data_IF_398762076158
#
_entry.id   IF_398762076158
#
_cell.length_a   1.000
_cell.length_b   1.000
_cell.length_c   1.000
_cell.angle_alpha   90.00
_cell.angle_beta   90.00
_cell.angle_gamma   90.00
#
_symmetry.space_group_name_H-M   'P 1'
#
loop_
_entity.id
_entity.type
_entity.pdbx_description
1 polymer ?
#
# COMPACT_ATOMS: atom_id res chain seq x y z
N UNK A 1 -3.83 -29.45 46.98
CA UNK A 1 -3.10 -29.61 45.08
C UNK A 1 -4.21 -29.16 44.51
N UNK A 2 -4.29 -27.86 43.61
CA UNK A 2 -5.67 -27.82 42.85
C UNK A 2 -4.90 -27.77 41.88
N UNK A 3 -5.06 -28.54 40.95
CA UNK A 3 -4.99 -28.77 39.59
C UNK A 3 -5.88 -27.69 38.36
N UNK A 4 -5.60 -26.74 38.52
CA UNK A 4 -5.46 -25.98 37.44
C UNK A 4 -5.61 -26.30 36.14
N UNK A 5 -7.41 -26.92 35.50
CA UNK A 5 -7.28 -27.61 34.38
C UNK A 5 -6.75 -25.93 32.98
N UNK A 6 -5.67 -25.41 32.52
CA UNK A 6 -5.57 -24.92 31.27
C UNK A 6 -5.97 -25.47 30.62
N UNK A 7 -7.84 -25.07 30.24
CA UNK A 7 -8.42 -24.90 29.43
C UNK A 7 -7.86 -24.35 27.64
N UNK A 8 -6.69 -24.57 26.72
CA UNK A 8 -5.68 -24.44 25.95
C UNK A 8 -7.35 -24.04 25.43
N UNK A 9 -8.13 -23.37 24.81
CA UNK A 9 -8.66 -23.09 24.02
C UNK A 9 -8.26 -23.01 22.08
N UNK A 10 -8.28 -24.50 21.85
CA UNK A 10 -7.58 -24.51 20.27
C UNK A 10 -8.46 -23.98 19.43
N UNK A 11 -8.38 -22.47 18.73
CA UNK A 11 -9.32 -21.82 17.75
C UNK A 11 -8.86 -22.75 16.63
N UNK A 12 -9.88 -23.80 16.01
CA UNK A 12 -9.41 -24.87 14.89
C UNK A 12 -9.14 -23.53 14.03
N UNK A 13 -7.47 -23.90 13.26
CA UNK A 13 -6.87 -23.25 11.82
C UNK A 13 -8.26 -23.42 10.97
N UNK A 14 -8.40 -22.26 10.22
CA UNK A 14 -9.17 -22.25 9.03
C UNK A 14 -8.62 -23.11 8.20
N UNK A 15 -9.37 -24.19 7.70
CA UNK A 15 -8.68 -24.78 6.32
C UNK A 15 -8.23 -24.46 5.30
N UNK A 16 -7.33 -24.99 4.83
CA UNK A 16 -6.66 -24.90 3.74
C UNK A 16 -6.86 -24.47 2.45
N UNK A 17 -7.01 -23.04 1.38
CA UNK A 17 -7.99 -22.86 0.80
C UNK A 17 -7.01 -23.13 -0.69
N UNK A 18 -7.96 -23.27 -1.97
CA UNK A 18 -7.05 -22.94 -3.46
C UNK A 18 -7.53 -21.37 -3.70
N UNK A 19 -6.72 -20.95 -3.65
CA UNK A 19 -6.96 -19.21 -3.92
C UNK A 19 -6.15 -19.16 -5.64
N UNK A 20 -7.12 -18.73 -6.44
CA UNK A 20 -6.60 -17.62 -8.13
C UNK A 20 -6.28 -16.33 -7.43
N UNK A 21 -5.59 -15.76 -7.14
CA UNK A 21 -4.62 -14.89 -7.72
C UNK A 21 -4.88 -13.68 -8.90
N UNK A 22 -5.59 -12.91 -8.82
CA UNK A 22 -5.17 -12.55 -10.22
C UNK A 22 -4.13 -10.97 -10.01
N UNK A 23 -3.43 -10.61 -11.46
CA UNK A 23 -2.38 -9.41 -11.38
C UNK A 23 -2.54 -8.69 -12.00
N UNK A 24 -2.62 -7.54 -12.51
CA UNK A 24 -1.37 -6.99 -13.51
C UNK A 24 0.10 -6.56 -13.09
N UNK A 25 -0.17 -6.57 -11.89
CA UNK A 25 1.47 -5.93 -11.24
C UNK A 25 1.43 -7.14 -10.07
N UNK A 26 3.40 -7.79 -10.17
CA UNK A 26 3.76 -8.25 -9.32
C UNK A 26 5.19 -8.45 -9.45
N UNK A 27 5.96 -8.44 -8.02
CA UNK A 27 7.46 -8.90 -8.15
C UNK A 27 8.30 -9.51 -8.67
N UNK A 28 9.04 -9.07 -10.22
CA UNK A 28 9.81 -7.76 -9.90
C UNK A 28 9.81 -6.45 -9.90
N UNK A 29 8.55 -5.84 -10.26
CA UNK A 29 8.09 -4.72 -10.34
C UNK A 29 8.23 -3.58 -8.29
N UNK A 30 8.35 -2.54 -8.72
CA UNK A 30 8.74 -2.08 -7.43
C UNK A 30 8.00 -0.62 -7.45
N UNK A 31 6.52 -1.21 -6.36
CA UNK A 31 5.63 -0.10 -6.86
C UNK A 31 4.74 -0.89 -5.64
N UNK A 32 3.95 -0.13 -4.53
CA UNK A 32 2.99 -0.50 -3.38
C UNK A 32 1.87 -1.64 -3.36
N UNK A 33 1.78 -1.71 -4.60
CA UNK A 33 0.67 -2.80 -5.10
C UNK A 33 1.57 -4.73 -4.97
N UNK A 34 2.69 -3.90 -6.09
CA UNK A 34 3.77 -6.09 -6.10
C UNK A 34 4.24 -6.20 -4.67
N UNK A 35 4.95 -5.20 -3.94
CA UNK A 35 5.53 -5.36 -2.63
C UNK A 35 4.32 -6.02 -2.03
N UNK A 36 3.11 -5.63 -1.90
CA UNK A 36 1.91 -5.92 -0.76
C UNK A 36 1.50 -7.86 -1.44
N UNK A 37 1.13 -7.38 -2.75
CA UNK A 37 0.44 -8.74 -3.60
C UNK A 37 1.93 -9.93 -2.92
N UNK A 38 3.43 -9.54 -3.16
CA UNK A 38 4.23 -10.72 -3.08
C UNK A 38 4.49 -10.94 -1.44
N UNK A 39 4.39 -10.17 -0.51
CA UNK A 39 4.05 -10.39 0.61
C UNK A 39 2.65 -11.17 1.27
N UNK A 40 1.43 -10.66 0.36
CA UNK A 40 0.73 -11.85 0.71
C UNK A 40 0.61 -13.15 0.46
N UNK A 41 0.98 -13.29 -1.17
CA UNK A 41 1.34 -14.31 -1.71
C UNK A 41 2.00 -15.49 -1.03
N UNK A 42 3.09 -15.36 -0.22
CA UNK A 42 4.25 -15.56 0.96
C UNK A 42 3.80 -15.89 2.23
N UNK A 43 2.60 -15.40 2.24
CA UNK A 43 2.09 -15.59 4.18
C UNK A 43 0.92 -16.62 4.16
N UNK A 44 0.25 -16.32 2.45
CA UNK A 44 -1.05 -17.51 2.01
C UNK A 44 -0.26 -18.93 2.00
N UNK A 45 1.00 -18.74 1.51
CA UNK A 45 1.97 -20.19 1.38
C UNK A 45 2.37 -20.65 2.81
N UNK A 46 2.74 -20.01 3.28
CA UNK A 46 2.92 -20.04 4.80
C UNK A 46 1.68 -20.31 5.61
N UNK A 47 1.01 -20.28 5.21
CA UNK A 47 -0.55 -21.05 6.54
C UNK A 47 -1.08 -22.11 5.72
N UNK A 48 -0.26 -22.67 4.46
CA UNK A 48 -0.82 -23.56 4.20
C UNK A 48 -1.47 -23.92 2.94
N UNK A 49 -2.09 -22.82 2.63
CA UNK A 49 -2.87 -22.02 1.13
C UNK A 49 -2.30 -22.72 0.11
N UNK A 50 -3.17 -23.23 -0.82
CA UNK A 50 -3.03 -22.84 -2.38
C UNK A 50 -3.27 -22.21 -3.13
N UNK A 51 -1.80 -21.44 -4.07
CA UNK A 51 -1.84 -19.93 -4.54
C UNK A 51 -1.77 -20.04 -6.13
N UNK A 52 -2.93 -20.38 -7.06
CA UNK A 52 -2.82 -19.87 -8.32
C UNK A 52 -2.42 -18.43 -8.73
N UNK A 53 -1.61 -17.65 -9.07
CA UNK A 53 -0.98 -16.82 -9.31
C UNK A 53 -1.07 -16.40 -10.56
N UNK A 54 -1.92 -15.89 -11.01
CA UNK A 54 -2.21 -15.10 -12.75
C UNK A 54 -1.46 -14.03 -12.61
N UNK A 55 -1.01 -13.55 -13.74
CA UNK A 55 0.02 -12.30 -13.97
C UNK A 55 0.22 -12.55 -15.39
N UNK A 56 0.94 -10.94 -15.81
CA UNK A 56 1.55 -11.01 -17.19
C UNK A 56 2.89 -11.49 -17.46
N UNK A 57 3.61 -12.08 -17.99
CA UNK A 57 4.61 -12.11 -18.37
C UNK A 57 5.37 -11.05 -18.27
N UNK A 58 6.38 -10.68 -17.59
CA UNK A 58 7.05 -9.20 -17.43
C UNK A 58 8.12 -9.41 -18.47
N UNK A 59 8.90 -10.49 -18.82
CA UNK A 59 9.90 -10.01 -20.21
C UNK A 59 9.92 -11.84 -20.56
N UNK A 60 11.07 -12.13 -21.50
CA UNK A 60 11.27 -13.24 -22.45
C UNK A 60 12.23 -13.88 -21.25
N UNK A 61 12.39 -13.88 -20.46
CA UNK A 61 13.39 -14.38 -19.41
C UNK A 61 12.66 -14.52 -18.09
N UNK A 62 11.25 -14.05 -18.07
CA UNK A 62 10.54 -14.33 -16.75
C UNK A 62 9.70 -15.91 -17.28
N UNK A 63 10.07 -16.75 -15.91
CA UNK A 63 9.28 -18.04 -16.47
C UNK A 63 8.38 -18.32 -14.72
N UNK A 64 7.39 -19.14 -14.95
CA UNK A 64 6.38 -19.03 -13.95
C UNK A 64 7.44 -19.83 -13.10
N UNK A 65 7.30 -19.44 -11.53
CA UNK A 65 7.29 -20.57 -10.62
C UNK A 65 6.59 -21.65 -10.05
N UNK A 66 6.83 -22.88 -9.75
CA UNK A 66 5.82 -23.59 -9.76
C UNK A 66 6.59 -24.63 -8.10
N UNK A 67 5.91 -24.95 -7.42
CA UNK A 67 6.60 -25.31 -6.13
C UNK A 67 4.85 -26.18 -5.30
N UNK A 68 4.60 -26.86 -4.31
CA UNK A 68 3.50 -27.60 -3.76
C UNK A 68 2.20 -26.70 -3.26
N UNK A 69 2.92 -25.37 -3.10
CA UNK A 69 1.81 -24.43 -2.78
C UNK A 69 1.66 -23.29 -3.62
N UNK A 70 2.31 -23.10 -4.59
CA UNK A 70 2.16 -21.72 -5.61
C UNK A 70 2.44 -22.58 -7.13
N UNK A 71 1.31 -22.08 -8.35
CA UNK A 71 1.67 -22.22 -9.30
C UNK A 71 1.12 -20.86 -10.15
N UNK A 72 2.47 -20.55 -10.73
CA UNK A 72 2.41 -19.38 -11.74
C UNK A 72 1.62 -19.99 -12.93
N UNK A 73 0.55 -18.94 -13.43
CA UNK A 73 0.03 -18.85 -14.67
C UNK A 73 0.56 -17.33 -15.78
N UNK A 74 1.62 -17.74 -16.23
CA UNK A 74 1.87 -16.44 -17.12
C UNK A 74 1.03 -16.18 -18.58
N UNK A 75 0.43 -14.92 -18.57
CA UNK A 75 -0.36 -14.51 -19.53
C UNK A 75 0.15 -13.40 -20.57
N UNK A 76 -0.04 -13.58 -21.73
CA UNK A 76 0.19 -11.69 -22.34
C UNK A 76 0.45 -10.55 -22.02
N UNK A 77 1.14 -10.44 -21.93
CA UNK A 77 0.74 -8.88 -21.77
C UNK A 77 1.42 -7.49 -22.29
N UNK A 78 0.82 -6.38 -22.51
CA UNK A 78 1.32 -4.92 -23.49
C UNK A 78 1.79 -4.18 -22.22
N UNK A 79 2.77 -3.26 -22.60
CA UNK A 79 3.26 -2.15 -21.80
C UNK A 79 2.44 -1.07 -22.18
N UNK A 80 2.25 -0.83 -20.96
CA UNK A 80 1.60 0.59 -20.35
C UNK A 80 2.06 1.78 -20.82
N UNK A 81 1.49 2.36 -22.18
CA UNK A 81 2.23 3.61 -22.56
C UNK A 81 2.48 4.25 -21.51
N UNK A 82 3.65 5.18 -21.29
CA UNK A 82 3.94 6.36 -19.99
C UNK A 82 4.89 5.79 -19.04
N UNK A 83 4.40 4.40 -18.54
CA UNK A 83 5.17 3.60 -17.51
C UNK A 83 5.88 2.15 -17.91
N UNK A 84 7.08 2.74 -17.77
CA UNK A 84 8.43 2.22 -17.91
C UNK A 84 7.65 0.95 -16.98
N UNK A 85 8.58 -0.52 -17.48
CA UNK A 85 8.14 -1.35 -16.80
C UNK A 85 7.61 -2.32 -16.36
N UNK A 86 5.98 -1.31 -16.74
CA UNK A 86 4.26 -1.91 -16.23
C UNK A 86 3.95 -2.65 -17.44
N UNK A 87 3.31 -3.43 -17.00
CA UNK A 87 2.32 -4.14 -18.32
C UNK A 87 1.34 -4.56 -18.14
N UNK A 88 0.00 -4.12 -18.95
CA UNK A 88 -1.15 -4.42 -18.79
C UNK A 88 -1.33 -5.79 -19.18
N UNK A 89 -1.79 -6.77 -18.89
CA UNK A 89 -2.60 -8.52 -19.21
C UNK A 89 -3.74 -7.96 -20.22
N UNK A 90 -3.48 -9.00 -21.44
CA UNK A 90 -4.77 -8.86 -22.23
C UNK A 90 -5.72 -9.81 -21.67
N UNK A 91 -7.11 -9.76 -22.77
CA UNK A 91 -7.85 -10.77 -22.26
C UNK A 91 -7.65 -11.87 -22.41
N UNK A 92 -8.38 -12.32 -21.32
CA UNK A 92 -7.99 -14.42 -21.35
C UNK A 92 -8.97 -15.40 -20.88
N UNK A 93 -10.50 -14.59 -20.92
CA UNK A 93 -11.65 -15.19 -20.16
C UNK A 93 -11.77 -16.87 -20.55
N UNK A 94 -11.82 -16.89 -21.88
CA UNK A 94 -11.62 -18.64 -22.37
C UNK A 94 -10.79 -19.37 -21.51
N UNK A 95 -9.55 -18.84 -21.76
CA UNK A 95 -8.29 -19.80 -21.13
C UNK A 95 -8.48 -20.04 -19.73
N UNK A 96 -8.97 -18.52 -18.40
CA UNK A 96 -8.64 -19.13 -17.58
C UNK A 96 -10.18 -20.13 -17.12
N UNK A 97 -11.42 -19.69 -17.90
CA UNK A 97 -12.74 -21.01 -17.81
C UNK A 97 -11.85 -22.14 -18.02
N UNK A 98 -11.70 -22.19 -19.00
CA UNK A 98 -10.63 -24.11 -19.01
C UNK A 98 -9.56 -24.21 -17.99
N UNK A 99 -9.19 -23.39 -17.41
CA UNK A 99 -8.02 -23.83 -16.32
C UNK A 99 -8.74 -24.36 -15.30
N UNK A 100 -9.71 -23.07 -14.96
CA UNK A 100 -10.52 -23.54 -13.24
C UNK A 100 -11.56 -24.51 -13.87
N UNK A 101 -11.71 -25.25 -14.94
CA UNK A 101 -12.92 -26.40 -15.38
C UNK A 101 -11.74 -27.63 -14.64
N UNK A 102 -10.91 -27.59 -15.20
CA UNK A 102 -10.13 -28.71 -14.60
C UNK A 102 -9.08 -28.06 -13.00
N UNK A 103 -8.46 -27.32 -12.89
CA UNK A 103 -8.09 -26.53 -11.14
C UNK A 103 -8.79 -25.98 -10.96
N UNK A 104 -9.99 -26.25 -10.16
CA UNK A 104 -10.95 -25.23 -9.86
C UNK A 104 -10.57 -24.45 -8.40
N UNK A 105 -10.73 -23.40 -8.38
CA UNK A 105 -10.11 -22.70 -7.00
C UNK A 105 -11.67 -22.65 -6.36
N UNK A 106 -10.98 -22.45 -5.22
CA UNK A 106 -12.57 -22.74 -4.13
C UNK A 106 -12.60 -21.03 -4.14
N UNK A 107 -11.91 -19.54 -4.44
CA UNK A 107 -12.26 -18.25 -4.23
C UNK A 107 -11.41 -17.66 -5.34
N UNK A 108 -11.89 -16.70 -6.43
CA UNK A 108 -10.84 -15.99 -7.16
C UNK A 108 -10.09 -14.90 -6.83
N UNK A 109 -9.55 -14.21 -6.09
CA UNK A 109 -9.17 -12.98 -5.88
C UNK A 109 -8.41 -11.92 -6.86
N UNK A 110 -8.89 -10.74 -7.67
CA UNK A 110 -8.50 -9.91 -8.20
C UNK A 110 -8.05 -8.62 -7.29
N UNK A 111 -6.75 -8.37 -7.46
CA UNK A 111 -6.03 -7.30 -7.06
C UNK A 111 -5.80 -6.15 -8.08
N UNK A 112 -6.53 -6.08 -9.17
CA UNK A 112 -6.26 -5.08 -10.04
C UNK A 112 -7.31 -5.45 -11.29
N UNK A 113 -7.88 -4.16 -11.97
CA UNK A 113 -8.95 -4.02 -12.49
C UNK A 113 -8.89 -4.03 -13.76
N UNK A 114 -7.75 -4.36 -14.92
CA UNK A 114 -7.34 -4.10 -16.08
C UNK A 114 -8.18 -5.23 -16.59
N UNK A 115 -7.57 -5.36 -18.25
CA UNK A 115 -8.62 -6.26 -19.00
C UNK A 115 -8.39 -7.70 -18.25
N UNK A 116 -7.34 -8.34 -17.76
CA UNK A 116 -7.19 -9.43 -17.26
C UNK A 116 -7.60 -9.24 -16.05
N UNK A 117 -8.16 -8.95 -15.19
CA UNK A 117 -9.07 -8.84 -14.25
C UNK A 117 -10.31 -9.18 -14.38
N UNK A 118 -10.98 -8.22 -15.28
CA UNK A 118 -12.54 -8.62 -15.88
C UNK A 118 -12.36 -9.73 -16.35
N UNK A 119 -11.09 -10.28 -17.34
CA UNK A 119 -11.66 -11.90 -17.73
C UNK A 119 -11.44 -12.78 -16.38
N UNK A 120 -11.33 -13.02 -15.26
CA UNK A 120 -10.94 -13.39 -14.04
C UNK A 120 -12.28 -13.33 -13.44
N UNK A 121 -12.92 -11.77 -13.80
CA UNK A 121 -14.56 -12.11 -13.11
C UNK A 121 -15.13 -12.32 -13.79
N UNK A 122 -15.08 -12.40 -15.51
CA UNK A 122 -16.67 -12.76 -16.24
C UNK A 122 -15.76 -14.27 -16.53
N UNK A 123 -14.49 -14.69 -15.99
CA UNK A 123 -14.53 -16.44 -15.95
C UNK A 123 -15.44 -17.07 -14.66
N UNK A 124 -14.95 -16.69 -13.32
CA UNK A 124 -15.41 -16.61 -12.03
C UNK A 124 -17.26 -16.56 -11.76
N UNK A 125 -17.15 -15.10 -12.95
CA UNK A 125 -19.05 -15.78 -12.75
C UNK A 125 -19.75 -16.85 -13.26
N UNK A 126 -18.87 -17.13 -14.77
CA UNK A 126 -19.14 -18.16 -15.43
C UNK A 126 -19.40 -19.84 -14.51
N UNK A 127 -18.31 -20.05 -13.54
CA UNK A 127 -18.01 -21.04 -13.14
C UNK A 127 -18.78 -21.21 -11.88
N UNK A 128 -19.53 -19.77 -11.29
CA UNK A 128 -19.87 -19.70 -9.96
C UNK A 128 -19.06 -19.68 -9.05
N UNK A 129 -17.87 -19.08 -9.10
CA UNK A 129 -16.88 -18.67 -8.35
C UNK A 129 -16.91 -17.61 -7.32
N UNK A 130 -16.52 -17.86 -5.93
CA UNK A 130 -16.83 -16.79 -5.34
C UNK A 130 -15.79 -15.41 -5.79
N UNK A 131 -15.88 -14.06 -5.55
CA UNK A 131 -15.27 -13.45 -6.33
C UNK A 131 -15.04 -12.07 -5.12
N UNK A 132 -13.26 -11.90 -4.80
CA UNK A 132 -13.02 -10.95 -3.63
C UNK A 132 -12.09 -9.82 -4.77
N UNK A 133 -12.42 -8.55 -3.94
CA UNK A 133 -11.27 -7.98 -5.50
C UNK A 133 -10.28 -6.75 -4.11
N UNK A 134 -9.58 -6.29 -4.61
CA UNK A 134 -8.58 -5.32 -3.78
C UNK A 134 -9.27 -3.80 -4.95
N UNK A 135 -9.27 -3.03 -3.96
CA UNK A 135 -8.96 -1.61 -4.36
C UNK A 135 -8.27 -0.89 -4.41
N UNK A 136 -7.04 -0.65 -5.36
CA UNK A 136 -6.05 0.23 -5.29
C UNK A 136 -5.50 1.51 -5.96
N UNK A 137 -6.67 1.88 -6.47
CA UNK A 137 -7.00 3.07 -7.31
C UNK A 137 -7.35 4.50 -6.85
N UNK A 138 -6.36 5.64 -6.73
CA UNK A 138 -6.82 6.29 -6.44
C UNK A 138 -7.31 7.48 -7.12
N UNK A 139 -8.60 7.98 -6.83
CA UNK A 139 -9.75 9.03 -7.00
C UNK A 139 -9.11 10.19 -7.31
N UNK A 140 -8.04 10.96 -6.56
CA UNK A 140 -7.60 12.19 -6.39
C UNK A 140 -6.51 12.44 -7.61
N UNK A 141 -5.69 11.22 -8.43
CA UNK A 141 -4.76 11.43 -9.10
C UNK A 141 -5.23 11.38 -10.61
N UNK A 142 -6.69 10.69 -10.81
CA UNK A 142 -7.31 10.86 -11.82
C UNK A 142 -7.80 11.86 -12.40
N UNK A 143 -7.61 12.92 -11.23
CA UNK A 143 -8.47 14.20 -12.10
C UNK A 143 -7.77 15.37 -12.42
N UNK A 144 -6.73 15.50 -11.64
CA UNK A 144 -5.92 16.42 -11.22
C UNK A 144 -4.68 16.17 -12.61
N UNK A 145 -3.98 14.72 -12.25
CA UNK A 145 -3.08 15.05 -13.36
C UNK A 145 -2.57 14.76 -14.74
N UNK A 146 -3.86 14.07 -15.27
CA UNK A 146 -3.88 13.66 -16.45
C UNK A 146 -4.82 14.55 -17.65
N UNK A 147 -4.86 16.25 -17.15
CA UNK A 147 -5.91 17.11 -17.81
C UNK A 147 -7.26 16.28 -18.66
N UNK A 148 -7.56 15.09 -18.41
CA UNK A 148 -8.61 14.33 -18.88
C UNK A 148 -9.51 14.60 -17.98
N UNK A 149 -10.46 15.48 -17.32
CA UNK A 149 -11.30 15.66 -16.55
C UNK A 149 -12.85 14.86 -16.77
N UNK A 150 -13.02 15.00 -17.96
CA UNK A 150 -14.20 15.07 -18.99
C UNK A 150 -14.49 12.85 -18.76
N UNK A 151 -13.27 12.49 -18.64
CA UNK A 151 -13.22 11.00 -18.45
C UNK A 151 -13.62 10.39 -17.21
N UNK A 152 -13.41 11.15 -15.94
CA UNK A 152 -13.33 10.92 -14.85
C UNK A 152 -14.86 9.99 -14.62
N UNK A 153 -16.05 10.71 -14.93
CA UNK A 153 -17.25 9.68 -14.66
C UNK A 153 -17.06 8.13 -15.31
N UNK A 154 -16.81 8.06 -16.20
CA UNK A 154 -16.65 6.72 -17.12
C UNK A 154 -16.02 5.54 -16.61
N UNK A 155 -14.56 6.15 -16.47
CA UNK A 155 -13.38 5.65 -15.12
C UNK A 155 -14.30 5.41 -13.49
N UNK A 156 -14.74 6.02 -13.05
CA UNK A 156 -15.78 5.86 -12.05
C UNK A 156 -16.69 5.00 -12.38
N UNK A 157 -17.19 4.72 -13.23
CA UNK A 157 -18.61 3.70 -13.44
C UNK A 157 -17.92 2.50 -14.15
N UNK A 158 -17.05 2.77 -14.97
CA UNK A 158 -16.29 1.09 -15.14
C UNK A 158 -15.88 0.49 -14.09
N UNK A 159 -14.84 1.38 -13.15
CA UNK A 159 -14.15 0.87 -11.66
C UNK A 159 -15.28 -0.01 -10.70
N UNK A 160 -16.61 0.99 -10.31
CA UNK A 160 -17.67 0.58 -9.98
C UNK A 160 -18.60 -0.29 -10.16
N UNK A 161 -18.69 -0.36 -11.46
CA UNK A 161 -19.22 -1.98 -12.40
C UNK A 161 -18.19 -3.13 -12.14
N UNK A 162 -16.81 -2.95 -11.92
CA UNK A 162 -16.52 -4.54 -11.40
C UNK A 162 -16.37 -4.37 -10.40
N UNK A 163 -15.97 -3.89 -9.33
CA UNK A 163 -16.43 -3.56 -8.07
C UNK A 163 -17.60 -4.38 -7.59
N UNK A 164 -18.48 -3.65 -7.90
CA UNK A 164 -20.03 -4.08 -7.60
C UNK A 164 -20.50 -5.80 -7.94
N UNK A 165 -19.59 -5.80 -8.97
CA UNK A 165 -19.81 -7.62 -9.13
C UNK A 165 -18.90 -8.74 -8.06
N UNK A 166 -18.31 -8.48 -7.22
CA UNK A 166 -17.08 -8.72 -6.40
C UNK A 166 -18.47 -9.18 -5.13
N UNK A 167 -18.05 -10.30 -4.48
CA UNK A 167 -18.82 -10.92 -2.92
C UNK A 167 -18.37 -9.52 -2.06
N UNK A 168 -17.35 -9.48 -2.04
CA UNK A 168 -16.24 -8.06 -1.35
C UNK A 168 -15.27 -7.47 -2.11
N UNK A 169 -15.14 -6.07 -1.92
CA UNK A 169 -14.32 -5.45 -2.02
C UNK A 169 -13.31 -5.19 -1.06
N UNK A 170 -12.06 -5.15 -0.78
CA UNK A 170 -11.28 -5.03 -0.11
C UNK A 170 -10.37 -3.20 -0.01
N UNK A 171 -10.74 -2.70 0.82
CA UNK A 171 -10.10 -1.31 1.22
C UNK A 171 -9.52 -0.73 2.01
N UNK A 172 -8.22 -0.11 1.96
CA UNK A 172 -6.95 0.08 2.91
C UNK A 172 -7.72 1.10 4.30
N UNK A 173 -8.17 1.48 3.89
CA UNK A 173 -8.60 2.66 4.99
C UNK A 173 -10.67 2.38 5.01
N UNK A 174 -10.72 2.96 6.63
CA UNK A 174 -12.23 3.67 6.67
C UNK A 174 -12.50 4.80 5.68
N UNK A 175 -11.70 5.58 5.73
CA UNK A 175 -11.69 7.18 4.90
C UNK A 175 -12.12 6.33 3.44
N UNK A 176 -11.10 5.25 2.78
CA UNK A 176 -11.72 5.32 1.57
C UNK A 176 -13.07 4.27 1.18
N UNK A 177 -13.30 3.86 2.46
CA UNK A 177 -14.41 3.13 2.63
C UNK A 177 -15.85 3.88 2.73
N UNK A 178 -15.71 5.01 3.23
CA UNK A 178 -16.38 5.54 3.48
C UNK A 178 -17.03 6.71 1.84
N UNK A 179 -15.56 7.08 0.76
CA UNK A 179 -15.91 7.92 0.22
C UNK A 179 -16.46 6.99 -0.81
N UNK A 180 -15.88 5.38 -1.43
CA UNK A 180 -16.70 3.98 -2.12
C UNK A 180 -18.31 4.71 -2.06
N UNK A 181 -18.47 4.22 -0.50
CA UNK A 181 -19.95 4.15 -0.18
C UNK A 181 -20.91 5.91 -0.69
N UNK A 182 -20.19 7.02 -1.06
CA UNK A 182 -21.10 7.98 -1.60
C UNK A 182 -20.85 7.67 -2.99
N UNK A 183 -19.91 7.20 -3.65
CA UNK A 183 -19.95 6.65 -4.74
C UNK A 183 -20.76 5.59 -5.46
N UNK A 184 -21.47 4.79 -4.74
CA UNK A 184 -22.43 4.04 -4.91
C UNK A 184 -21.69 2.35 -4.77
N UNK A 185 -20.43 2.22 -4.29
CA UNK A 185 -19.85 1.05 -4.25
C UNK A 185 -20.52 0.63 -3.48
N UNK A 186 -20.64 -1.02 -3.04
CA UNK A 186 -21.03 -1.72 -2.51
C UNK A 186 -20.10 -2.93 -1.83
N UNK A 187 -20.47 -3.89 -0.73
CA UNK A 187 -20.20 -4.80 -0.20
C UNK A 187 -18.07 -4.72 -0.28
N UNK A 188 -18.31 -3.26 1.02
CA UNK A 188 -16.50 -3.21 1.34
C UNK A 188 -16.72 -3.29 2.35
N UNK A 189 -15.38 -3.74 2.49
CA UNK A 189 -14.19 -4.79 3.58
C UNK A 189 -13.46 -3.60 3.56
N UNK A 190 -13.00 -3.36 4.90
CA UNK A 190 -11.77 -2.47 5.40
C UNK A 190 -10.57 -3.75 5.71
N UNK A 191 -9.53 -4.33 4.77
CA UNK A 191 -8.05 -4.63 5.39
C UNK A 191 -7.38 -3.96 4.46
N UNK A 192 -6.70 -3.18 6.03
CA UNK A 192 -5.40 -2.32 5.64
C UNK A 192 -4.21 -3.03 5.24
N UNK A 193 -3.13 -2.49 5.41
CA UNK A 193 -1.55 -3.07 4.69
C UNK A 193 -0.94 -2.79 6.12
N UNK A 194 -0.11 -3.73 6.28
CA UNK A 194 0.97 -4.26 7.46
C UNK A 194 2.31 -3.77 7.05
N UNK A 195 2.80 -3.64 8.18
CA UNK A 195 4.48 -2.98 8.07
C UNK A 195 5.15 -3.97 8.98
N UNK A 196 6.40 -4.54 8.19
CA UNK A 196 7.89 -4.99 8.88
C UNK A 196 8.04 -4.53 9.65
N UNK A 197 8.15 -4.70 10.94
CA UNK A 197 8.59 -3.81 11.77
C UNK A 197 10.00 -4.84 12.78
N UNK A 198 10.23 -5.38 11.98
CA UNK A 198 11.50 -6.34 11.75
C UNK A 198 12.62 -5.60 11.38
N UNK A 199 12.01 -5.29 10.00
CA UNK A 199 13.01 -4.55 9.37
C UNK A 199 12.83 -3.05 9.52
N UNK A 200 12.10 -2.37 9.31
CA UNK A 200 11.94 -1.55 9.79
C UNK A 200 11.73 -0.71 11.23
N UNK A 201 13.24 -0.49 11.86
CA UNK A 201 13.13 -0.56 13.35
C UNK A 201 14.14 0.38 13.89
N UNK A 202 13.42 1.23 15.13
CA UNK A 202 14.86 2.04 15.46
C UNK A 202 16.65 1.49 15.55
N UNK A 203 16.25 0.35 16.22
CA UNK A 203 17.20 -0.47 15.74
C UNK A 203 18.54 -0.48 14.90
N UNK A 204 18.08 0.13 13.72
CA UNK A 204 18.58 0.09 12.33
C UNK A 204 19.07 1.42 12.28
N UNK A 205 19.55 2.21 13.42
CA UNK A 205 20.00 3.47 13.45
C UNK A 205 21.77 3.58 13.15
N UNK A 206 22.00 3.96 12.27
CA UNK A 206 23.09 4.25 11.62
C UNK A 206 23.66 5.60 11.59
N UNK A 207 25.05 5.78 12.90
CA UNK A 207 25.75 6.85 12.82
C UNK A 207 26.64 7.79 11.89
N UNK A 208 27.68 6.22 11.13
CA UNK A 208 27.79 6.47 9.90
C UNK A 208 27.18 7.27 8.98
N UNK A 209 26.23 6.40 8.54
CA UNK A 209 25.33 6.87 7.67
C UNK A 209 24.46 8.78 7.99
N UNK A 210 24.44 8.72 9.35
CA UNK A 210 24.38 10.41 9.51
C UNK A 210 25.14 11.38 9.48
N UNK A 211 26.63 10.71 9.92
CA UNK A 211 28.18 11.53 9.61
C UNK A 211 27.85 12.00 8.10
N UNK A 212 27.69 10.96 7.56
CA UNK A 212 27.68 11.10 5.84
C UNK A 212 26.77 12.29 5.41
N UNK A 213 25.66 11.94 6.10
CA UNK A 213 24.97 13.52 5.96
C UNK A 213 24.97 14.89 6.20
N UNK A 214 26.42 15.09 6.82
CA UNK A 214 26.79 16.01 7.93
C UNK A 214 26.17 16.26 8.67
N UNK A 215 25.18 15.09 9.55
CA UNK A 215 24.57 15.58 11.13
C UNK A 215 25.16 14.57 12.22
N UNK A 216 25.28 15.82 13.10
CA UNK A 216 26.27 15.64 14.21
C UNK A 216 24.78 14.57 15.30
N UNK A 217 25.70 14.64 16.37
CA UNK A 217 24.70 13.01 17.06
C UNK A 217 23.34 14.12 17.76
N UNK A 218 23.44 15.57 17.93
CA UNK A 218 22.26 16.32 18.01
C UNK A 218 21.72 16.28 17.53
N UNK A 219 22.28 16.69 16.04
CA UNK A 219 21.47 17.27 14.99
C UNK A 219 20.05 16.74 14.32
N UNK A 220 18.93 17.42 14.34
CA UNK A 220 17.73 17.17 14.13
C UNK A 220 17.95 16.38 12.42
N UNK A 221 17.64 15.36 11.98
CA UNK A 221 17.16 14.86 10.91
C UNK A 221 16.09 14.47 10.52
N UNK A 222 15.63 15.41 9.49
CA UNK A 222 14.47 15.43 8.59
C UNK A 222 14.70 14.60 7.46
N UNK A 223 13.64 13.65 6.84
CA UNK A 223 13.46 12.79 5.98
C UNK A 223 12.42 12.96 5.22
N UNK A 224 12.18 13.02 3.97
CA UNK A 224 11.42 12.07 2.80
C UNK A 224 11.59 10.83 2.05
N UNK A 225 10.96 10.19 2.41
CA UNK A 225 11.51 9.21 1.02
C UNK A 225 9.82 8.67 0.39
N UNK A 226 10.38 8.54 -0.75
CA UNK A 226 9.07 8.44 -1.66
C UNK A 226 9.68 8.69 -2.96
N UNK A 227 8.62 8.51 -4.30
CA UNK A 227 8.90 9.28 -5.38
C UNK A 227 8.76 10.48 -5.47
N UNK A 228 9.60 10.81 -6.48
CA UNK A 228 10.35 12.51 -6.22
C UNK A 228 9.35 13.04 -7.30
N UNK A 229 8.63 12.88 -7.27
CA UNK A 229 7.36 13.41 -8.75
C UNK A 229 6.53 14.39 -8.45
N UNK A 230 5.53 15.29 -8.94
CA UNK A 230 5.04 16.43 -8.89
C UNK A 230 3.30 16.13 -7.68
N UNK A 231 2.68 14.53 -7.63
CA UNK A 231 1.82 14.14 -7.20
C UNK A 231 2.27 14.05 -5.34
N UNK A 232 3.35 13.85 -5.33
CA UNK A 232 4.36 14.10 -3.42
C UNK A 232 4.29 14.97 -2.76
N UNK A 233 4.57 16.20 -4.19
CA UNK A 233 4.37 18.04 -3.67
C UNK A 233 5.56 17.96 -2.44
N UNK A 234 6.83 17.80 -3.29
CA UNK A 234 8.27 17.55 -2.40
C UNK A 234 8.79 19.56 -2.58
N UNK A 235 7.79 20.67 -3.20
CA UNK A 235 8.08 21.69 -3.26
C UNK A 235 7.70 22.37 -1.87
N UNK A 236 6.63 21.60 -1.35
CA UNK A 236 5.83 21.73 0.26
C UNK A 236 6.83 21.09 1.14
N UNK A 237 7.55 19.85 1.25
CA UNK A 237 8.41 19.81 2.18
C UNK A 237 9.70 20.24 2.21
N UNK A 238 10.40 21.28 1.24
CA UNK A 238 11.44 22.30 1.09
C UNK A 238 11.11 23.23 1.83
N UNK A 239 9.42 23.59 1.43
CA UNK A 239 9.49 25.16 2.40
C UNK A 239 8.98 24.85 4.02
N UNK A 240 8.55 23.39 4.32
CA UNK A 240 8.65 23.43 5.38
C UNK A 240 9.60 23.12 6.03
N UNK A 241 10.89 22.41 5.49
CA UNK A 241 11.92 22.31 6.10
C UNK A 241 12.80 23.82 6.27
N UNK A 242 12.32 24.69 5.33
CA UNK A 242 13.17 25.90 5.49
C UNK A 242 12.50 26.86 6.55
N UNK A 243 11.27 26.40 7.01
CA UNK A 243 10.63 26.79 8.34
C UNK A 243 11.35 26.34 9.55
N UNK A 244 11.32 24.74 9.37
CA UNK A 244 12.42 24.36 10.18
C UNK A 244 13.43 24.65 10.65
N UNK A 245 13.89 24.74 9.64
CA UNK A 245 15.84 25.21 9.75
C UNK A 245 15.74 26.30 10.26
N UNK A 246 14.57 27.74 10.27
CA UNK A 246 14.69 28.81 10.78
C UNK A 246 14.36 28.56 12.44
N UNK A 247 14.09 27.70 12.64
CA UNK A 247 13.53 27.19 14.39
C UNK A 247 14.67 26.54 14.90
N UNK A 248 15.18 25.58 14.10
CA UNK A 248 16.11 24.74 14.80
C UNK A 248 17.61 24.35 13.25
N UNK A 249 18.48 25.65 13.91
CA UNK A 249 19.43 25.68 12.70
C UNK A 249 20.14 24.28 12.81
N UNK A 250 20.12 23.27 13.78
CA UNK A 250 20.85 22.32 13.68
C UNK A 250 20.39 21.17 13.50
N UNK A 251 19.81 21.48 12.19
CA UNK A 251 19.02 20.49 11.11
C UNK A 251 19.35 20.28 10.01
N UNK A 252 19.05 19.23 9.33
CA UNK A 252 19.50 18.49 8.34
C UNK A 252 18.37 18.04 7.55
N UNK A 253 18.02 18.11 5.75
CA UNK A 253 17.29 17.40 5.23
C UNK A 253 17.47 16.33 4.37
N UNK A 254 16.80 15.06 4.97
CA UNK A 254 17.64 14.66 3.54
C UNK A 254 15.95 13.58 2.92
N UNK A 255 16.63 13.55 1.48
CA UNK A 255 15.92 12.83 0.21
C UNK A 255 15.83 11.74 -0.30
N UNK A 256 15.13 10.42 0.20
CA UNK A 256 14.75 9.44 -0.49
C UNK A 256 14.37 8.98 -1.49
N UNK A 257 14.63 8.37 -2.61
CA UNK A 257 14.00 8.11 -3.99
C UNK A 257 14.39 8.60 -4.84
N UNK A 258 13.72 8.59 -6.05
CA UNK A 258 14.00 8.43 -7.39
C UNK A 258 12.58 9.39 -8.07
N UNK A 259 12.72 9.76 -9.41
CA UNK A 259 12.02 10.39 -10.21
C UNK A 259 11.75 11.25 -11.14
N UNK A 260 10.51 11.64 -11.82
CA UNK A 260 11.18 12.89 -13.22
C UNK A 260 11.58 14.48 -12.13
N UNK A 261 11.19 15.10 -11.02
CA UNK A 261 11.75 16.13 -10.46
C UNK A 261 13.16 15.99 -9.77
N UNK A 262 13.71 15.10 -9.46
CA UNK A 262 14.78 14.87 -8.74
C UNK A 262 16.05 15.87 -9.06
N UNK A 263 16.35 16.08 -10.57
CA UNK A 263 17.48 16.75 -10.62
C UNK A 263 17.09 18.28 -10.74
N UNK A 264 15.97 18.60 -11.04
CA UNK A 264 15.56 20.19 -10.88
C UNK A 264 15.45 20.43 -9.55
N UNK A 265 15.18 19.14 -8.61
CA UNK A 265 15.14 19.72 -7.05
C UNK A 265 16.35 20.00 -6.55
N UNK A 266 17.13 19.23 -6.64
CA UNK A 266 18.39 18.71 -6.22
C UNK A 266 19.50 20.13 -6.83
N UNK A 267 19.20 20.50 -8.08
CA UNK A 267 19.99 21.61 -8.56
C UNK A 267 19.21 22.84 -8.12
N UNK A 268 18.04 22.83 -7.43
CA UNK A 268 17.36 23.79 -6.62
C UNK A 268 17.51 23.88 -5.25
N UNK A 269 17.80 23.20 -4.63
CA UNK A 269 17.92 22.97 -2.88
C UNK A 269 19.61 21.91 -3.05
N UNK A 270 20.18 22.66 -3.21
CA UNK A 270 21.74 22.37 -3.07
C UNK A 270 22.34 21.80 -1.65
N UNK A 271 21.76 21.95 -0.52
CA UNK A 271 22.18 22.09 0.58
C UNK A 271 21.24 20.52 1.00
N UNK A 272 20.25 20.05 0.24
CA UNK A 272 19.86 18.91 0.81
C UNK A 272 20.21 17.37 0.26
N UNK A 273 20.20 16.43 0.91
CA UNK A 273 20.89 15.02 0.87
C UNK A 273 20.01 14.56 0.01
N UNK A 274 20.29 14.01 -1.55
CA UNK A 274 19.56 12.97 -2.06
C UNK A 274 20.07 11.88 -2.24
N UNK A 275 19.82 10.98 -1.59
CA UNK A 275 19.94 9.59 -1.30
C UNK A 275 19.86 8.51 -2.99
N UNK A 276 18.77 8.92 -3.25
CA UNK A 276 18.41 8.29 -4.42
C UNK A 276 17.60 7.10 -4.03
N UNK A 277 17.27 5.84 -4.83
CA UNK A 277 16.50 4.82 -4.58
C UNK A 277 17.12 4.03 -3.34
N UNK A 278 16.13 3.64 -2.51
CA UNK A 278 16.79 2.87 -2.01
C UNK A 278 15.54 1.28 -1.43
N UNK A 279 16.04 0.52 -0.77
CA UNK A 279 15.30 -0.85 -0.69
C UNK A 279 15.94 -1.58 0.48
N UNK A 280 15.28 -2.89 0.99
CA UNK A 280 15.51 -3.04 1.79
C UNK A 280 16.49 -2.93 2.88
N UNK A 281 17.58 -3.64 3.47
CA UNK A 281 17.57 -3.13 4.90
C UNK A 281 18.30 -1.64 4.71
N UNK A 282 18.60 -1.08 3.68
CA UNK A 282 19.52 0.32 3.93
C UNK A 282 18.38 1.03 3.66
N UNK A 283 17.50 1.18 3.13
CA UNK A 283 16.35 1.80 3.27
C UNK A 283 15.80 1.96 4.73
N UNK A 284 15.90 0.82 5.15
CA UNK A 284 15.08 0.58 6.73
C UNK A 284 16.47 1.71 7.80
N UNK A 285 17.98 1.66 7.59
CA UNK A 285 19.14 2.29 7.54
C UNK A 285 18.21 3.85 7.66
N UNK A 286 18.14 3.85 6.91
CA UNK A 286 17.44 5.63 6.65
C UNK A 286 16.86 6.11 7.16
N UNK A 287 15.56 4.96 6.62
CA UNK A 287 14.67 5.72 7.77
C UNK A 287 14.81 5.41 9.44
N UNK A 288 15.39 4.63 9.95
CA UNK A 288 15.99 5.12 11.63
C UNK A 288 17.08 5.82 11.72
N UNK A 289 17.56 6.26 10.81
CA UNK A 289 18.86 7.42 11.27
C UNK A 289 18.01 8.82 10.90
N UNK A 290 16.84 9.02 10.61
CA UNK A 290 16.04 10.15 11.02
C UNK A 290 15.41 10.24 12.25
N UNK A 291 14.94 11.83 12.17
CA UNK A 291 14.21 11.87 13.29
C UNK A 291 12.94 12.61 13.35
N UNK A 292 12.78 12.93 12.10
CA UNK A 292 11.10 13.63 11.80
C UNK A 292 10.77 13.15 10.39
N UNK A 293 9.62 12.32 10.07
CA UNK A 293 9.39 12.38 8.34
C UNK A 293 8.54 13.63 7.99
N UNK A 294 8.77 14.16 6.64
CA UNK A 294 7.56 14.75 6.24
C UNK A 294 6.89 14.45 5.23
N UNK A 295 5.61 14.31 5.22
CA UNK A 295 5.36 13.39 4.15
C UNK A 295 3.90 14.41 3.65
N UNK A 296 3.65 15.20 2.44
CA UNK A 296 2.59 16.44 2.25
C UNK A 296 2.25 15.60 0.96
N UNK A 297 2.14 14.32 0.89
CA UNK A 297 1.35 14.04 -0.53
C UNK A 297 0.10 14.18 -0.56
N UNK A 298 -0.21 14.56 -1.99
CA UNK A 298 -1.66 14.58 -2.36
C UNK A 298 -2.66 12.98 -2.53
N UNK A 299 -1.79 12.12 -2.96
CA UNK A 299 -2.32 11.04 -3.65
C UNK A 299 -1.70 9.96 -2.97
N UNK A 300 -1.93 9.43 -2.18
CA UNK A 300 -2.12 8.23 -1.50
C UNK A 300 -3.22 7.04 -1.29
N UNK A 301 -3.37 5.42 -2.03
CA UNK A 301 -4.16 4.81 -1.94
C UNK A 301 -4.55 4.28 0.03
N UNK A 302 -2.49 3.83 0.25
CA UNK A 302 -2.83 3.77 1.73
C UNK A 302 -1.31 4.57 2.08
N UNK A 303 -0.37 4.60 1.49
CA UNK A 303 1.24 5.17 1.88
C UNK A 303 1.85 4.42 2.60
N UNK A 304 2.45 3.45 2.46
CA UNK A 304 3.37 2.41 3.36
C UNK A 304 4.18 2.85 3.73
N UNK A 305 5.03 4.36 3.38
CA UNK A 305 5.83 5.21 3.75
C UNK A 305 5.79 6.03 4.99
N UNK A 306 4.48 6.01 5.49
CA UNK A 306 4.15 6.81 6.52
C UNK A 306 4.06 5.35 7.69
N UNK A 307 3.91 4.00 7.42
CA UNK A 307 4.07 2.94 8.40
C UNK A 307 4.98 2.99 8.70
N UNK A 308 5.91 3.07 7.55
CA UNK A 308 7.44 2.65 7.68
C UNK A 308 8.26 3.54 8.57
N UNK A 309 7.96 4.58 8.38
CA UNK A 309 8.46 5.82 9.01
C UNK A 309 7.82 5.79 10.89
N UNK A 310 6.90 5.52 10.76
CA UNK A 310 6.23 5.32 12.55
C UNK A 310 7.00 4.02 12.98
N UNK A 311 7.15 2.81 12.03
CA UNK A 311 7.80 1.68 12.57
C UNK A 311 9.32 2.36 12.46
N UNK A 312 10.03 2.81 12.28
CA UNK A 312 11.40 3.21 12.27
C UNK A 312 11.58 4.15 13.34
N UNK A 313 10.37 4.68 14.45
CA UNK A 313 9.79 5.21 15.76
C UNK A 313 10.34 7.07 14.86
N UNK A 314 9.92 7.82 14.07
CA UNK A 314 10.22 8.93 13.07
C UNK A 314 8.49 9.38 13.64
N UNK A 315 9.17 11.10 14.19
CA UNK A 315 7.93 11.80 14.49
C UNK A 315 7.30 12.02 12.84
N UNK A 316 6.20 11.61 12.58
CA UNK A 316 5.56 11.95 11.45
C UNK A 316 4.42 13.24 11.02
N UNK A 317 5.19 13.91 10.13
CA UNK A 317 4.41 15.20 9.71
C UNK A 317 3.56 14.88 8.40
N UNK A 318 1.98 14.89 8.09
CA UNK A 318 1.36 14.17 7.00
C UNK A 318 0.51 15.03 7.20
N UNK A 319 -0.37 15.11 6.05
CA UNK A 319 -1.71 15.64 5.69
C UNK A 319 -3.28 14.66 6.45
N UNK A 320 -3.85 15.06 6.77
CA UNK A 320 -4.72 13.94 7.49
C UNK A 320 -5.25 13.38 6.53
N UNK A 321 -5.07 11.97 6.02
CA UNK A 321 -5.46 11.44 4.66
C UNK A 321 -4.59 10.06 4.72
N UNK A 322 -5.38 9.22 4.66
CA UNK A 322 -4.91 7.86 3.96
C UNK A 322 -4.41 7.18 5.28
N UNK A 323 -3.21 6.58 5.44
CA UNK A 323 -2.35 5.98 6.44
C UNK A 323 -2.63 6.77 7.66
N UNK A 324 -2.33 7.79 7.52
CA UNK A 324 -1.90 9.18 8.18
C UNK A 324 -2.95 9.36 9.13
N UNK A 325 -4.07 9.76 8.14
CA UNK A 325 -5.56 9.71 9.01
C UNK A 325 -6.08 8.57 9.49
N UNK A 326 -5.84 7.05 9.62
CA UNK A 326 -6.09 5.91 9.58
C UNK A 326 -5.41 5.45 11.62
N UNK A 327 -3.97 6.39 11.41
CA UNK A 327 -3.09 5.87 12.41
C UNK A 327 -2.59 6.78 13.58
N UNK A 328 -2.52 7.98 13.06
CA UNK A 328 -1.88 8.96 13.45
C UNK A 328 -3.25 9.70 14.35
N UNK A 329 -2.29 10.09 15.56
CA UNK A 329 -3.43 11.11 16.24
C UNK A 329 -2.41 12.48 17.03
N UNK A 330 -2.83 13.84 16.66
CA UNK A 330 -2.28 14.90 16.67
C UNK A 330 -1.72 15.16 17.87
N UNK A 331 -0.36 15.13 17.83
CA UNK A 331 0.10 15.76 19.33
C UNK A 331 0.70 14.89 19.64
N UNK A 332 0.10 13.50 19.29
CA UNK A 332 0.66 12.27 20.20
C UNK A 332 1.24 11.06 19.62
N UNK A 333 1.40 10.79 18.37
CA UNK A 333 2.30 10.18 17.40
C UNK A 333 2.42 10.20 16.53
N UNK A 334 1.80 11.70 15.77
CA UNK A 334 2.14 12.25 14.91
C UNK A 334 1.28 13.39 14.79
N UNK A 335 1.76 14.16 13.58
CA UNK A 335 1.30 15.40 13.56
C UNK A 335 0.54 15.44 11.91
N UNK A 336 -0.76 16.08 12.39
CA UNK A 336 -1.66 15.82 10.81
C UNK A 336 -2.19 17.45 10.48
N UNK A 337 -1.57 17.53 9.11
CA UNK A 337 -2.18 19.19 8.71
C UNK A 337 -3.71 18.64 8.03
N UNK A 338 -4.26 19.72 7.75
CA UNK A 338 -5.81 19.12 7.00
C UNK A 338 -5.32 19.19 5.60
N UNK A 339 -6.37 18.08 4.63
CA UNK A 339 -5.53 17.95 3.25
C UNK A 339 -5.51 19.52 2.44
N UNK A 340 -3.96 19.50 1.46
CA UNK A 340 -3.97 20.23 0.98
C UNK A 340 -3.69 21.66 1.86
N UNK A 341 -3.50 21.84 2.77
CA UNK A 341 -3.33 23.21 3.52
C UNK A 341 -2.02 23.60 3.84
N UNK A 342 -1.13 23.70 3.22
CA UNK A 342 0.38 24.10 3.20
C UNK A 342 0.63 24.58 4.36
N UNK A 343 -0.32 25.93 4.97
CA UNK A 343 0.59 26.53 5.68
C UNK A 343 0.15 25.89 7.26
N UNK A 344 -0.97 25.02 7.18
CA UNK A 344 -0.93 24.21 8.21
C UNK A 344 -0.10 23.04 8.89
N UNK A 345 0.51 22.59 7.52
CA UNK A 345 1.35 21.69 6.84
C UNK A 345 3.15 22.29 7.65
N UNK A 346 3.15 23.23 7.27
CA UNK A 346 4.79 23.96 7.77
C UNK A 346 4.17 24.65 8.80
N UNK A 347 3.05 25.08 9.79
CA UNK A 347 3.05 25.14 10.82
C UNK A 347 3.32 23.91 12.01
N UNK A 348 2.96 22.72 11.25
CA UNK A 348 2.60 21.29 12.21
C UNK A 348 4.36 20.84 12.40
N UNK A 349 4.99 21.03 11.35
CA UNK A 349 6.28 21.30 10.67
C UNK A 349 7.37 21.76 11.71
N UNK A 350 7.06 22.86 12.12
CA UNK A 350 7.49 24.12 12.93
C UNK A 350 7.66 23.40 14.14
N UNK A 351 6.91 23.11 14.77
CA UNK A 351 6.03 22.68 15.79
C UNK A 351 6.95 21.96 16.48
N UNK A 352 7.29 20.45 15.43
CA UNK A 352 8.42 19.40 15.48
C UNK A 352 9.41 19.98 15.50
N UNK A 353 10.13 20.98 14.57
CA UNK A 353 11.41 21.66 15.24
C UNK A 353 11.87 21.70 16.54
N UNK A 354 10.97 22.71 16.96
CA UNK A 354 11.11 23.71 18.25
C UNK A 354 11.11 23.12 19.59
N UNK A 355 10.71 21.76 19.38
CA UNK A 355 10.68 20.49 20.85
C UNK A 355 11.05 19.23 20.15
N UNK A 356 12.81 19.26 20.04
CA UNK A 356 13.26 17.28 19.43
C UNK A 356 12.64 16.74 20.64
N UNK A 357 12.59 16.65 22.07
CA UNK A 357 12.22 16.05 22.54
C UNK A 357 11.03 15.28 22.70
N UNK A 358 10.09 16.52 22.59
CA UNK A 358 8.53 16.41 22.12
C UNK A 358 8.64 15.32 21.34
N UNK A 359 9.01 15.27 19.66
CA UNK A 359 9.40 14.78 18.17
C UNK A 359 9.50 13.30 18.94
N UNK A 360 10.82 13.14 19.69
CA UNK A 360 11.21 11.79 19.98
C UNK A 360 10.40 11.25 20.79
N UNK A 361 9.54 11.70 21.70
CA UNK A 361 8.21 10.73 22.05
C UNK A 361 7.17 10.53 21.22
N UNK A 362 7.02 11.31 20.44
CA UNK A 362 5.91 11.28 19.24
C UNK A 362 6.42 9.90 18.45
N UNK A 363 7.76 9.65 18.15
CA UNK A 363 8.19 8.67 17.18
C UNK A 363 7.93 7.59 18.20
N UNK A 364 8.06 7.48 19.14
CA UNK A 364 8.13 5.95 19.84
C UNK A 364 6.76 5.77 19.87
N UNK A 365 5.93 6.65 20.33
CA UNK A 365 4.20 6.22 20.29
C UNK A 365 3.63 6.02 19.04
N UNK A 366 4.32 6.42 17.93
CA UNK A 366 3.89 6.25 16.25
C UNK A 366 4.67 4.72 16.29
N UNK A 367 5.94 4.38 16.72
CA UNK A 367 6.24 2.69 17.02
C UNK A 367 5.48 1.95 17.66
N UNK A 368 4.83 2.25 19.06
CA UNK A 368 3.94 1.38 19.46
C UNK A 368 2.60 1.03 18.23
N UNK A 369 2.15 2.11 17.77
CA UNK A 369 1.32 1.94 16.88
C UNK A 369 1.20 1.17 15.93
N UNK A 370 2.78 1.43 15.34
CA UNK A 370 3.03 0.21 13.90
C UNK A 370 3.33 -0.91 14.22
N UNK A 371 3.73 -1.36 15.86
CA UNK A 371 3.52 -2.92 16.32
C UNK A 371 2.08 -3.52 15.89
N UNK A 372 1.43 -2.89 16.41
CA UNK A 372 0.44 -2.88 16.32
C UNK A 372 -0.32 -3.41 15.02
N UNK A 373 -0.22 -2.93 13.85
CA UNK A 373 -0.27 -3.16 12.62
C UNK A 373 0.40 -4.25 11.92
N UNK A 374 0.55 -5.07 12.31
CA UNK A 374 2.00 -6.53 12.04
C UNK A 374 1.24 -7.07 10.37
N UNK A 375 1.72 -7.44 10.14
CA UNK A 375 1.66 -8.38 8.80
C UNK A 375 0.71 -9.32 8.89
N UNK A 376 0.91 -10.33 10.18
CA UNK A 376 0.18 -11.04 10.58
C UNK A 376 -1.22 -10.71 10.93
N UNK A 377 -1.26 -10.17 11.38
CA UNK A 377 -2.87 -9.49 11.93
C UNK A 377 -3.62 -8.69 10.83
N UNK A 378 -2.77 -8.37 9.96
CA UNK A 378 -3.47 -7.89 8.37
C UNK A 378 -4.19 -9.68 7.63
N UNK A 379 -2.85 -10.34 7.90
CA UNK A 379 -3.19 -11.11 6.80
C UNK A 379 -4.22 -12.63 7.57
N UNK A 380 -4.05 -12.29 9.30
CA UNK A 380 -5.72 -13.33 9.86
C UNK A 380 -6.96 -12.29 9.41
N UNK A 381 -7.02 -11.37 9.37
CA UNK A 381 -8.30 -10.56 8.95
C UNK A 381 -8.70 -10.88 7.50
N UNK A 382 -7.28 -10.91 6.67
CA UNK A 382 -7.42 -11.08 5.22
C UNK A 382 -7.96 -11.83 5.33
N UNK A 383 -7.51 -13.50 5.68
CA UNK A 383 -7.66 -15.00 5.79
C UNK A 383 -9.29 -15.46 5.73
N UNK A 384 -9.81 -14.25 7.37
CA UNK A 384 -11.44 -14.20 7.86
C UNK A 384 -12.21 -13.99 6.68
N UNK A 385 -11.94 -13.13 6.00
CA UNK A 385 -12.91 -12.34 4.44
C UNK A 385 -12.95 -13.40 3.79
N UNK A 386 -11.55 -13.95 3.22
CA UNK A 386 -12.21 -15.06 2.58
C UNK A 386 -12.82 -16.16 3.14
N UNK A 387 -12.51 -16.88 4.40
CA UNK A 387 -13.32 -17.80 4.80
C UNK A 387 -14.85 -17.39 4.64
N UNK A 388 -14.96 -15.81 4.80
CA UNK A 388 -16.24 -15.70 5.37
C UNK A 388 -17.51 -15.49 3.90
N UNK A 389 -16.82 -15.32 2.71
CA UNK A 389 -17.69 -14.94 1.28
C UNK A 389 -17.44 -16.58 0.84
N UNK A 390 -16.81 -17.64 0.89
CA UNK A 390 -16.80 -19.32 0.69
C UNK A 390 -18.27 -19.72 0.93
N UNK A 391 -18.42 -18.90 3.02
CA UNK A 391 -19.45 -19.97 4.03
C UNK A 391 -21.19 -19.05 3.34
N UNK A 392 -20.79 -17.81 2.49
CA UNK A 392 -22.12 -17.60 1.92
C UNK A 392 -22.76 -18.06 0.79
N UNK A 393 -23.85 -18.54 0.53
CA UNK A 393 -24.63 -19.58 -0.07
C UNK A 393 -24.98 -18.68 -1.10
N UNK A 394 -25.50 -17.38 -1.53
CA UNK A 394 -25.49 -16.35 -1.85
C UNK A 394 -24.49 -15.28 -2.32
N UNK A 395 -23.27 -15.46 -2.96
CA UNK A 395 -22.63 -14.11 -3.40
C UNK A 395 -22.66 -13.92 -4.89
N UNK A 396 -23.64 -14.40 -5.04
CA UNK A 396 -24.05 -14.46 -6.74
C UNK A 396 -25.54 -13.68 -6.97
N UNK A 397 -25.99 -12.80 -5.97
CA UNK A 397 -27.47 -12.19 -5.47
C UNK A 397 -27.16 -11.63 -6.72
N UNK A 398 -28.41 -11.23 -7.38
CA UNK A 398 -29.39 -10.99 -8.33
C UNK A 398 -28.35 -10.50 -9.35
N UNK A 399 -27.71 -10.97 -10.40
CA UNK A 399 -27.73 -10.56 -11.45
C UNK A 399 -29.05 -10.74 -12.00
N UNK A 400 -29.69 -9.84 -12.39
CA UNK A 400 -31.00 -9.56 -13.31
C UNK A 400 -30.05 -9.18 -14.31
N UNK A 401 -30.76 -10.27 -15.17
CA UNK A 401 -30.56 -10.76 -16.74
C UNK A 401 -30.90 -9.13 -17.43
N UNK A 402 -30.59 -8.45 -17.74
CA UNK A 402 -30.41 -7.33 -18.70
C UNK A 402 -30.76 -8.05 -20.05
N UNK A 403 -31.74 -9.00 -20.33
CA UNK A 403 -31.93 -9.51 -21.43
C UNK A 403 -31.70 -8.10 -22.73
N UNK A 404 -30.61 -7.95 -23.50
CA UNK A 404 -30.61 -7.13 -24.58
C UNK A 404 -31.79 -6.99 -25.37
N UNK A 405 -32.30 -5.64 -25.43
CA UNK A 405 -33.46 -5.01 -26.56
C UNK A 405 -32.81 -4.45 -27.68
#
# INVERSE_FOLDING_TARGET
MNDELLLQTFIPRPQPLRIALVTETYPPEINGVAMTLGRQVIDLQSRGHQVQLIRPRQGNADKATNNAQLEEVLKLGVPIPRYAGLKMGLPAKAALVRLWQLKRPDLVHIATEGPLGWSALAAAHKLRLPVSTDFHTNFHSYSQHYGVGWLRRPILAYLRKFHNKACVTLVPTEGIRKELQTHGYRNLEVVSRGVDTALFSPARRDEALRKSWGAAPDTQVVIYVGRVAPEKNLPLVFRAYTAMHAANPDSRLVIVGDGPERNILQAQYPDAVFCGMRSGDDLAAHYASADVFLFPSLTETFGNVTTEAMASGLAVVAYQYAAAEALLRQGVNGMLAPYDDAQKFIAAATEVALDPAHARQMGERARQTALSISWDSIHDRFERVLHAIIDKEDCHGEIELAVDG
#
